data_IF_982363648125
#
_entry.id   IF_982363648125
#
_cell.length_a   1.000
_cell.length_b   1.000
_cell.length_c   1.000
_cell.angle_alpha   90.00
_cell.angle_beta   90.00
_cell.angle_gamma   90.00
#
_symmetry.space_group_name_H-M   'P 1'
#
loop_
_entity.id
_entity.type
_entity.pdbx_description
1 polymer ?
#
# COMPACT_ATOMS: atom_id res chain seq x y z
N UNK A 1 15.34 -25.16 -18.86
CA UNK A 1 14.39 -24.49 -19.77
C UNK A 1 14.49 -23.07 -19.03
N UNK A 2 14.91 -22.21 -18.71
CA UNK A 2 14.91 -21.13 -17.96
C UNK A 2 14.14 -20.00 -18.52
N UNK A 3 12.94 -19.37 -17.55
CA UNK A 3 11.83 -18.57 -17.81
C UNK A 3 11.95 -17.83 -16.50
N UNK A 4 13.01 -16.96 -16.68
CA UNK A 4 13.25 -15.62 -15.87
C UNK A 4 12.17 -14.76 -16.23
N UNK A 5 11.22 -13.93 -15.58
CA UNK A 5 10.23 -13.08 -15.88
C UNK A 5 9.89 -11.89 -14.66
N UNK A 6 10.35 -12.09 -13.65
CA UNK A 6 9.87 -10.79 -12.68
C UNK A 6 9.71 -9.60 -13.71
N UNK A 7 8.86 -8.79 -13.96
CA UNK A 7 8.39 -7.78 -14.48
C UNK A 7 8.51 -6.61 -13.18
N UNK A 8 9.33 -6.01 -13.06
CA UNK A 8 8.90 -5.27 -12.04
C UNK A 8 9.14 -4.04 -13.20
N UNK A 9 7.67 -3.54 -13.61
CA UNK A 9 7.56 -2.20 -14.34
C UNK A 9 8.27 -1.13 -13.33
N UNK A 10 9.39 -1.15 -13.47
CA UNK A 10 9.70 0.68 -12.80
C UNK A 10 9.06 1.85 -13.75
N UNK A 11 7.80 2.22 -13.03
CA UNK A 11 7.80 3.30 -13.31
C UNK A 11 8.90 4.42 -13.36
N UNK A 12 8.87 5.41 -14.59
CA UNK A 12 9.75 6.26 -14.79
C UNK A 12 10.03 7.54 -13.66
N UNK A 13 10.87 8.17 -12.95
CA UNK A 13 10.68 8.63 -11.92
C UNK A 13 9.88 10.64 -12.50
N UNK A 14 8.93 10.41 -11.77
CA UNK A 14 8.09 12.15 -12.42
C UNK A 14 8.61 13.17 -11.76
N UNK A 15 9.55 14.01 -12.65
CA UNK A 15 10.38 15.10 -12.00
C UNK A 15 9.28 16.08 -11.18
N UNK A 16 8.26 15.78 -11.26
CA UNK A 16 7.45 17.15 -10.02
C UNK A 16 7.13 16.81 -8.67
N UNK A 17 8.37 16.65 -7.76
CA UNK A 17 8.32 16.00 -6.28
C UNK A 17 8.03 18.18 -5.77
N UNK A 18 6.63 18.21 -5.63
CA UNK A 18 6.34 19.25 -5.10
C UNK A 18 7.09 19.33 -3.58
N UNK A 19 6.81 20.26 -2.53
CA UNK A 19 7.58 20.93 -1.47
C UNK A 19 7.38 19.96 -0.18
N UNK A 20 6.63 18.86 -0.51
CA UNK A 20 6.53 18.09 0.79
C UNK A 20 7.11 16.66 0.55
N UNK A 21 8.13 16.34 0.01
CA UNK A 21 8.61 15.55 -0.63
C UNK A 21 8.03 13.64 -0.62
N UNK A 22 6.60 13.93 -1.18
CA UNK A 22 5.44 12.89 -0.98
C UNK A 22 5.26 12.44 -2.79
N UNK A 23 6.38 11.83 -2.80
CA UNK A 23 6.29 11.09 -4.39
C UNK A 23 4.46 10.46 -4.42
N UNK A 24 4.18 11.07 -5.42
CA UNK A 24 2.54 9.86 -5.87
C UNK A 24 2.54 9.50 -6.82
N UNK A 25 3.44 8.84 -7.85
CA UNK A 25 3.71 7.71 -8.66
C UNK A 25 3.35 6.55 -8.19
N UNK A 26 3.49 5.99 -6.86
CA UNK A 26 3.33 4.57 -5.91
C UNK A 26 2.10 5.15 -5.64
N UNK A 27 0.65 3.94 -5.60
CA UNK A 27 -0.44 3.59 -4.75
C UNK A 27 0.01 4.11 -3.42
N UNK A 28 -0.78 4.89 -2.83
CA UNK A 28 -0.86 5.36 -1.44
C UNK A 28 -0.41 3.72 -0.41
N UNK A 29 -1.26 2.48 -0.92
CA UNK A 29 -1.49 1.24 -0.50
C UNK A 29 -0.14 0.59 -0.21
N UNK A 30 0.50 0.92 -1.61
CA UNK A 30 2.02 0.08 -1.91
C UNK A 30 2.95 0.99 -0.69
N UNK A 31 2.64 2.81 -0.54
CA UNK A 31 3.70 2.70 0.29
C UNK A 31 3.80 3.37 1.82
N UNK A 32 2.09 2.91 1.96
CA UNK A 32 1.94 2.23 3.53
C UNK A 32 1.91 1.09 3.75
N UNK A 33 2.10 -0.14 2.69
CA UNK A 33 2.01 -1.43 3.25
C UNK A 33 3.86 -1.48 3.52
N UNK A 34 4.64 -0.83 2.48
CA UNK A 34 6.57 -0.89 2.60
C UNK A 34 6.70 -0.16 4.13
N UNK A 35 6.45 0.87 4.56
CA UNK A 35 6.29 1.63 5.78
C UNK A 35 5.99 1.18 6.75
N UNK A 36 4.95 0.43 6.82
CA UNK A 36 4.67 -0.89 8.36
C UNK A 36 5.10 -1.61 8.22
N UNK A 37 5.55 -2.40 7.50
CA UNK A 37 6.20 -3.89 7.30
C UNK A 37 7.92 -3.07 7.77
N UNK A 38 8.71 -2.25 7.46
CA UNK A 38 9.77 -1.94 7.81
C UNK A 38 9.57 -1.09 9.05
N UNK A 39 9.02 -0.79 9.53
CA UNK A 39 8.31 -0.42 11.35
C UNK A 39 8.37 -1.38 12.01
N UNK A 40 7.63 -2.88 11.66
CA UNK A 40 7.20 -4.21 12.39
C UNK A 40 6.10 -3.46 13.15
N UNK A 41 5.13 -2.22 12.22
CA UNK A 41 3.83 -2.28 13.17
C UNK A 41 2.21 -2.47 12.17
N UNK A 42 1.64 -2.71 12.39
CA UNK A 42 0.40 -3.03 12.30
C UNK A 42 -0.95 -1.68 12.08
N UNK A 43 -1.46 -2.18 11.30
CA UNK A 43 -2.72 -1.58 10.83
C UNK A 43 -4.14 -2.13 11.57
N UNK A 44 -5.20 -1.05 12.19
CA UNK A 44 -6.75 -1.49 11.86
C UNK A 44 -7.26 0.04 11.66
N UNK A 45 -8.42 -0.63 10.99
CA UNK A 45 -9.87 0.56 10.14
C UNK A 45 -10.48 0.54 10.77
N UNK A 46 -11.03 1.22 11.31
CA UNK A 46 -13.11 1.66 11.58
C UNK A 46 -13.70 2.50 10.71
N UNK A 47 -14.78 1.86 9.95
CA UNK A 47 -15.16 2.69 8.98
C UNK A 47 -16.69 3.15 9.12
N UNK A 48 -17.31 3.65 8.26
CA UNK A 48 -18.90 4.00 8.28
C UNK A 48 -19.22 4.28 7.01
N UNK A 49 -19.19 5.22 6.51
CA UNK A 49 -19.54 5.52 5.47
C UNK A 49 -18.74 5.51 4.08
N UNK A 50 -17.61 4.80 4.40
CA UNK A 50 -16.54 3.73 3.40
C UNK A 50 -16.69 2.76 3.21
N UNK A 51 -17.84 2.28 4.15
CA UNK A 51 -18.28 0.63 3.98
C UNK A 51 -17.18 -0.19 3.75
N UNK A 52 -15.97 -0.06 4.49
CA UNK A 52 -14.90 -1.59 3.99
C UNK A 52 -13.69 -0.64 2.84
N UNK A 53 -14.53 -0.18 2.11
CA UNK A 53 -13.52 0.44 1.17
C UNK A 53 -11.77 1.19 1.29
N UNK A 54 -11.70 1.08 1.83
CA UNK A 54 -10.47 1.73 3.10
C UNK A 54 -9.61 0.61 3.32
N UNK A 55 -10.16 -0.75 3.94
CA UNK A 55 -9.84 -1.75 4.62
C UNK A 55 -9.81 -2.81 2.77
N UNK A 56 -10.54 -2.39 2.19
CA UNK A 56 -10.47 -3.57 0.28
C UNK A 56 -8.96 -3.20 0.00
N UNK A 57 -8.85 -1.55 -0.11
CA UNK A 57 -7.57 -1.31 -1.05
C UNK A 57 -6.86 -1.90 -0.31
N UNK A 58 -6.56 -1.75 0.83
CA UNK A 58 -4.80 -1.89 1.77
C UNK A 58 -4.75 -3.17 1.39
N UNK A 59 -5.82 -4.50 1.74
CA UNK A 59 -6.23 -5.76 1.72
C UNK A 59 -5.40 -6.76 0.12
N UNK A 60 -5.75 -5.36 -0.96
CA UNK A 60 -5.89 -5.54 -2.78
C UNK A 60 -4.23 -5.71 -2.82
N UNK A 61 -3.29 -4.95 -1.90
CA UNK A 61 -1.56 -5.12 -1.74
C UNK A 61 -1.01 -6.82 -1.41
N UNK A 62 -0.32 -7.27 -2.03
CA UNK A 62 0.21 -8.21 -1.53
C UNK A 62 1.19 -8.41 -0.87
N UNK A 63 0.44 -9.38 0.23
CA UNK A 63 1.34 -9.08 1.71
C UNK A 63 0.83 -8.58 2.88
N UNK A 64 -0.37 -7.95 2.18
CA UNK A 64 -1.07 -7.16 3.52
C UNK A 64 -1.15 -7.95 4.80
N UNK A 65 -1.35 -8.92 4.51
CA UNK A 65 -1.58 -9.74 6.18
C UNK A 65 -0.41 -9.80 6.92
N UNK A 66 0.53 -9.31 6.64
CA UNK A 66 1.79 -9.02 7.84
C UNK A 66 1.43 -8.12 8.35
N UNK A 67 0.60 -6.69 8.07
CA UNK A 67 0.52 -5.53 8.97
C UNK A 67 -0.70 -5.22 8.97
N UNK A 68 -1.58 -5.54 7.82
CA UNK A 68 -3.06 -5.39 8.45
C UNK A 68 -3.18 -6.52 9.46
N UNK A 69 -3.99 -6.04 10.37
CA UNK A 69 -4.54 -6.57 11.87
C UNK A 69 -6.08 -6.89 11.59
N UNK A 70 -6.75 -5.63 11.38
CA UNK A 70 -8.59 -5.87 11.62
C UNK A 70 -8.91 -4.80 10.99
N UNK A 71 -10.75 -4.96 10.26
CA UNK A 71 -11.24 -3.52 10.24
C UNK A 71 -12.61 -3.89 11.09
N UNK A 72 -12.75 -2.86 11.38
CA UNK A 72 -14.32 -2.92 11.44
C UNK A 72 -14.83 -1.78 11.10
N UNK A 73 -16.36 -2.25 10.52
CA UNK A 73 -17.38 -1.41 9.33
C UNK A 73 -18.64 -1.08 10.50
N UNK A 74 -19.05 -0.01 10.31
CA UNK A 74 -19.96 0.51 11.72
C UNK A 74 -21.07 1.49 11.33
#
# INVERSE_FOLDING_TARGET
>A
MDERGAEAEGGEPDETAGADGTDHSEPVEATLGDLLTEREETLATAESLTGGLVGSRVTDVPGASTYFDRGFVT
#
